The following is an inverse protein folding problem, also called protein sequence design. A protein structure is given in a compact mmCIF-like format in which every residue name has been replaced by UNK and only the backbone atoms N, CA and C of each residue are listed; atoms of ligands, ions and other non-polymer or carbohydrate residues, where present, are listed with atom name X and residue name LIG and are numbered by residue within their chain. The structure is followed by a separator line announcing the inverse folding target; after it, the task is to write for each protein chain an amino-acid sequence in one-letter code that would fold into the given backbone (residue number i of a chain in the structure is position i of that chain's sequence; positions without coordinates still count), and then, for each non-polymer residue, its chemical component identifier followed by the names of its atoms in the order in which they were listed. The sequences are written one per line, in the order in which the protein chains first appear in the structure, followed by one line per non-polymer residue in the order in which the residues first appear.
data_IF_154411356985
#
_entry.id   IF_154411356985
#
_cell.length_a   1.000
_cell.length_b   1.000
_cell.length_c   1.000
_cell.angle_alpha   90.00
_cell.angle_beta   90.00
_cell.angle_gamma   90.00
#
_symmetry.space_group_name_H-M   'P 1'
#
loop_
_entity.id
_entity.type
_entity.pdbx_description
1 polymer ?
#
# COMPACT_ATOMS: atom_id res chain seq x y z
N UNK A 1 32.28 33.49 13.01
CA UNK A 1 32.58 33.27 14.41
C UNK A 1 33.07 32.26 15.14
N UNK A 2 32.55 31.50 14.53
CA UNK A 2 33.21 29.92 15.44
C UNK A 2 34.92 29.39 14.38
N UNK A 3 34.72 29.63 13.02
CA UNK A 3 35.88 29.52 12.40
C UNK A 3 37.65 30.54 13.26
N UNK A 4 37.45 31.81 13.54
CA UNK A 4 37.96 32.75 14.23
C UNK A 4 38.22 32.16 15.42
N UNK A 5 38.22 31.74 16.45
CA UNK A 5 37.84 31.23 17.85
C UNK A 5 38.36 29.96 17.28
N UNK A 6 38.07 29.00 16.72
CA UNK A 6 38.47 27.63 16.74
C UNK A 6 40.20 27.92 16.76
N UNK A 7 40.80 28.85 15.41
CA UNK A 7 42.18 28.92 15.50
C UNK A 7 42.77 29.88 16.61
N UNK A 8 41.79 30.10 17.32
CA UNK A 8 42.48 31.08 18.79
C UNK A 8 42.88 30.56 19.83
N UNK A 9 41.89 29.33 20.11
CA UNK A 9 42.07 28.28 20.67
C UNK A 9 43.01 26.82 20.36
N UNK A 10 43.03 27.01 19.25
CA UNK A 10 44.10 25.87 18.71
C UNK A 10 43.16 24.37 18.80
N UNK A 11 41.78 24.50 18.45
CA UNK A 11 40.82 23.07 18.84
C UNK A 11 40.12 22.91 17.16
N UNK A 12 39.96 22.31 16.98
CA UNK A 12 39.73 21.86 15.65
C UNK A 12 37.88 22.36 15.72
N UNK A 13 37.05 22.13 14.40
CA UNK A 13 35.84 22.74 14.86
C UNK A 13 34.74 21.44 15.21
N UNK A 14 35.17 20.48 15.06
CA UNK A 14 34.40 18.94 15.45
C UNK A 14 34.83 19.06 16.92
N UNK A 15 35.80 19.64 17.58
CA UNK A 15 36.70 19.54 18.62
C UNK A 15 35.30 20.46 19.90
N UNK A 16 35.24 21.56 18.96
CA UNK A 16 34.58 22.82 19.30
C UNK A 16 32.99 22.10 19.44
N UNK A 17 32.43 21.81 18.46
CA UNK A 17 31.16 21.33 18.46
C UNK A 17 30.87 19.70 19.34
N UNK A 18 31.88 18.58 19.80
CA UNK A 18 31.43 18.22 20.71
C UNK A 18 31.75 18.13 21.73
N UNK A 19 32.51 19.38 22.13
CA UNK A 19 32.77 20.06 23.55
C UNK A 19 33.87 18.77 24.08
N UNK A 20 34.54 18.00 22.95
CA UNK A 20 35.51 17.22 23.61
C UNK A 20 36.74 17.34 22.96
N UNK A 21 38.08 17.07 23.42
CA UNK A 21 39.39 17.31 23.58
C UNK A 21 39.58 15.88 23.34
N UNK A 22 39.70 15.53 21.58
CA UNK A 22 39.95 14.11 20.84
C UNK A 22 41.41 14.38 20.28
N UNK A 23 42.35 13.38 20.57
CA UNK A 23 43.61 13.14 19.99
C UNK A 23 43.55 12.46 18.93
N UNK A 24 44.60 13.18 17.97
CA UNK A 24 44.33 12.89 16.34
C UNK A 24 44.26 11.21 15.95
N UNK A 25 44.51 10.41 16.94
CA UNK A 25 44.07 8.80 16.87
C UNK A 25 42.28 8.56 17.35
N UNK A 26 42.07 9.31 17.74
CA UNK A 26 40.84 9.48 18.76
C UNK A 26 39.60 9.61 17.60
N UNK A 27 39.80 10.34 16.49
CA UNK A 27 39.29 10.84 15.17
C UNK A 27 38.86 9.61 14.80
N UNK A 28 40.19 8.53 13.63
CA UNK A 28 39.62 7.63 13.20
C UNK A 28 38.83 6.73 13.92
N UNK A 29 39.12 6.29 15.10
CA UNK A 29 38.47 5.39 15.76
C UNK A 29 36.82 5.71 16.37
N UNK A 30 36.47 6.66 16.61
CA UNK A 30 35.17 7.70 16.54
C UNK A 30 34.54 7.48 14.89
N UNK A 31 35.09 7.93 13.87
CA UNK A 31 34.63 7.59 12.92
C UNK A 31 34.09 6.27 12.42
N UNK A 32 35.14 5.06 12.58
CA UNK A 32 34.93 3.85 12.64
C UNK A 32 33.48 3.47 13.01
N UNK A 33 33.61 3.79 14.39
CA UNK A 33 32.68 3.35 14.95
C UNK A 33 31.32 4.00 14.41
N UNK A 34 31.20 4.97 14.37
CA UNK A 34 30.33 5.82 13.83
C UNK A 34 29.58 5.42 12.13
N UNK A 35 30.95 5.17 11.54
CA UNK A 35 30.57 4.06 9.94
C UNK A 35 29.89 2.89 10.72
N UNK A 36 30.74 2.28 11.30
CA UNK A 36 30.17 1.05 11.69
C UNK A 36 28.41 0.53 11.95
N UNK A 37 28.82 1.73 12.84
CA UNK A 37 26.78 1.78 13.19
C UNK A 37 25.82 2.22 12.27
N UNK A 38 26.33 2.94 11.29
CA UNK A 38 25.53 3.87 10.45
C UNK A 38 25.03 1.91 9.63
N UNK A 39 26.33 1.19 9.59
CA UNK A 39 25.95 0.18 8.50
C UNK A 39 25.04 -0.71 9.23
N UNK A 40 25.29 -0.76 10.36
CA UNK A 40 24.76 -1.54 11.11
C UNK A 40 23.37 -1.71 10.64
N UNK A 41 22.64 -0.67 11.43
CA UNK A 41 21.56 0.12 11.14
C UNK A 41 21.04 0.10 9.67
N UNK A 42 21.81 0.17 8.62
CA UNK A 42 21.24 0.24 7.37
C UNK A 42 21.07 -1.33 6.74
N UNK A 43 21.56 -2.00 7.49
CA UNK A 43 21.03 -3.83 7.56
C UNK A 43 20.12 -3.95 8.16
N UNK A 44 20.07 -3.13 9.80
CA UNK A 44 19.01 -3.88 10.18
C UNK A 44 17.73 -3.30 9.41
N UNK A 45 17.57 -2.27 9.06
CA UNK A 45 16.75 -1.63 8.04
C UNK A 45 16.33 -2.18 6.93
N UNK A 46 17.56 -2.65 6.13
CA UNK A 46 16.67 -3.68 4.98
C UNK A 46 16.08 -5.02 5.42
N UNK A 47 16.90 -5.90 6.71
CA UNK A 47 16.01 -7.09 7.11
C UNK A 47 14.73 -6.58 7.49
N UNK A 48 14.80 -5.67 7.96
CA UNK A 48 13.43 -5.00 8.77
C UNK A 48 12.32 -5.15 7.43
N UNK A 49 12.32 -4.36 6.70
CA UNK A 49 11.77 -4.40 5.49
C UNK A 49 11.74 -5.42 4.33
N UNK A 50 12.64 -6.50 4.35
CA UNK A 50 12.51 -7.37 3.96
C UNK A 50 11.21 -8.76 4.51
N UNK A 51 11.35 -8.56 5.97
CA UNK A 51 10.77 -9.41 6.72
C UNK A 51 9.14 -8.56 6.59
N UNK A 52 9.07 -7.57 6.27
CA UNK A 52 7.92 -6.87 6.63
C UNK A 52 6.99 -6.97 5.51
N UNK A 53 7.93 -6.95 4.00
CA UNK A 53 7.27 -7.49 2.64
C UNK A 53 6.93 -8.81 3.05
N UNK A 54 7.60 -9.65 3.25
CA UNK A 54 7.64 -11.78 3.30
C UNK A 54 5.84 -11.78 4.20
N UNK A 55 5.47 -10.86 4.92
CA UNK A 55 5.00 -10.92 6.24
C UNK A 55 3.52 -10.49 5.20
N UNK A 56 3.75 -9.07 4.80
CA UNK A 56 2.41 -8.96 3.88
C UNK A 56 2.03 -9.29 2.57
N UNK A 57 3.12 -9.96 1.85
CA UNK A 57 2.96 -11.23 0.88
C UNK A 57 2.06 -12.28 1.26
N UNK A 58 2.95 -12.71 2.44
CA UNK A 58 1.93 -14.22 3.25
C UNK A 58 0.08 -13.63 3.97
N UNK A 59 0.45 -12.48 4.25
CA UNK A 59 -0.94 -12.16 4.72
C UNK A 59 -2.05 -11.84 3.43
N UNK A 60 -1.95 -11.92 2.58
CA UNK A 60 -2.65 -11.42 1.22
C UNK A 60 -3.20 -13.29 0.28
N UNK A 61 -1.72 -13.83 0.84
CA UNK A 61 -1.99 -15.13 -0.03
C UNK A 61 -2.83 -15.76 1.31
N UNK A 62 -2.92 -15.70 2.52
CA UNK A 62 -3.60 -16.28 3.78
C UNK A 62 -5.14 -15.74 3.19
N UNK A 63 -5.13 -14.50 2.94
CA UNK A 63 -6.75 -13.97 3.09
C UNK A 63 -7.34 -14.54 1.17
N UNK A 64 -6.82 -14.87 0.35
CA UNK A 64 -7.27 -15.24 -0.44
C UNK A 64 -7.92 -16.87 -0.23
N UNK A 65 -6.61 -17.50 0.29
CA UNK A 65 -7.03 -19.01 0.70
C UNK A 65 -7.84 -19.48 1.41
N UNK A 66 -8.41 -17.92 2.63
CA UNK A 66 -9.53 -18.45 3.40
C UNK A 66 -10.60 -17.91 2.75
N UNK A 67 -10.48 -16.74 1.83
CA UNK A 67 -12.11 -16.73 0.66
C UNK A 67 -11.97 -17.78 -0.24
N UNK A 68 -11.54 -18.58 -0.87
CA UNK A 68 -11.19 -19.62 -1.54
C UNK A 68 -11.95 -20.98 -1.16
N UNK A 69 -11.12 -21.17 0.23
CA UNK A 69 -11.67 -22.32 1.12
C UNK A 69 -13.47 -21.74 1.58
N UNK A 70 -13.63 -20.66 1.97
CA UNK A 70 -14.98 -20.21 2.53
C UNK A 70 -16.00 -20.43 1.00
N UNK A 71 -15.43 -20.12 -0.30
CA UNK A 71 -15.96 -19.93 -1.32
C UNK A 71 -16.33 -22.00 -1.82
N UNK A 72 -15.28 -22.61 -1.48
CA UNK A 72 -15.60 -23.54 -1.94
C UNK A 72 -16.39 -25.02 -1.08
N UNK A 73 -16.34 -24.37 0.30
CA UNK A 73 -17.01 -25.32 1.72
C UNK A 73 -18.05 -24.97 1.69
N UNK A 74 -18.57 -23.59 0.92
CA UNK A 74 -20.09 -23.52 1.50
C UNK A 74 -20.53 -23.32 0.33
N UNK A 75 -20.33 -23.66 -0.70
CA UNK A 75 -21.34 -23.68 -2.28
C UNK A 75 -20.34 -25.46 -2.97
N UNK A 76 -21.93 -25.73 -2.99
CA UNK A 76 -21.65 -27.12 -4.31
C UNK A 76 -20.59 -26.63 -5.16
N UNK A 77 -20.16 -27.68 -5.78
CA UNK A 77 -19.63 -27.29 -7.63
C UNK A 77 -20.53 -26.93 -8.05
N UNK A 78 -21.89 -27.13 -8.69
CA UNK A 78 -22.67 -26.44 -9.39
C UNK A 78 -23.31 -24.89 -9.14
N UNK A 79 -22.74 -24.56 -7.59
CA UNK A 79 -22.80 -22.96 -7.67
C UNK A 79 -21.65 -22.41 -7.57
N UNK A 80 -20.40 -22.60 -7.81
CA UNK A 80 -19.12 -22.11 -7.91
C UNK A 80 -19.34 -21.56 -9.30
N UNK A 81 -20.02 -21.32 -9.95
CA UNK A 81 -20.04 -21.00 -11.72
C UNK A 81 -20.96 -19.79 -11.01
N UNK A 82 -21.79 -19.84 -10.46
CA UNK A 82 -22.86 -18.31 -10.10
C UNK A 82 -21.97 -17.32 -9.62
N UNK A 83 -20.64 -18.16 -8.62
CA UNK A 83 -20.35 -16.95 -7.77
C UNK A 83 -19.43 -15.97 -8.43
N UNK A 84 -18.76 -16.47 -9.84
CA UNK A 84 -17.91 -15.60 -11.10
C UNK A 84 -18.65 -15.20 -11.81
N UNK A 85 -19.31 -14.42 -11.55
CA UNK A 85 -20.05 -12.90 -12.53
C UNK A 85 -18.51 -12.51 -13.58
N UNK A 86 -18.43 -12.91 -14.51
CA UNK A 86 -17.02 -12.22 -15.55
C UNK A 86 -17.67 -10.75 -16.07
N UNK A 87 -18.92 -10.69 -16.62
CA UNK A 87 -19.31 -9.07 -17.03
C UNK A 87 -19.34 -8.21 -15.74
N UNK A 88 -19.52 -8.80 -14.27
CA UNK A 88 -20.21 -7.64 -13.26
C UNK A 88 -18.23 -7.20 -12.92
N UNK A 89 -17.49 -8.35 -12.88
CA UNK A 89 -15.57 -8.21 -12.76
C UNK A 89 -15.28 -7.28 -13.97
N UNK A 90 -15.44 -7.77 -15.22
CA UNK A 90 -14.78 -7.10 -16.47
C UNK A 90 -15.46 -5.49 -15.88
N UNK A 91 -16.81 -5.08 -16.02
CA UNK A 91 -17.24 -3.65 -15.70
C UNK A 91 -16.60 -2.92 -14.51
N UNK A 92 -16.12 -3.65 -13.56
CA UNK A 92 -15.76 -3.08 -11.82
C UNK A 92 -14.32 -2.85 -12.82
N UNK A 93 -12.85 -3.66 -13.41
CA UNK A 93 -12.15 -3.49 -13.71
C UNK A 93 -11.89 -2.62 -14.52
N UNK A 94 -13.05 -2.36 -15.44
CA UNK A 94 -12.61 -1.45 -16.87
C UNK A 94 -13.01 0.10 -16.22
N UNK A 95 -14.27 0.41 -15.11
CA UNK A 95 -14.22 1.38 -14.81
C UNK A 95 -13.22 2.02 -14.36
N UNK A 96 -12.66 1.25 -12.88
CA UNK A 96 -11.52 1.48 -12.19
C UNK A 96 -10.31 1.88 -13.10
N UNK A 97 -9.92 1.24 -14.32
CA UNK A 97 -9.47 2.11 -15.48
C UNK A 97 -9.37 3.08 -16.10
N UNK A 98 -10.67 3.29 -16.41
CA UNK A 98 -11.02 4.70 -17.00
C UNK A 98 -11.13 6.04 -15.81
N UNK A 99 -11.36 5.46 -15.06
CA UNK A 99 -10.89 6.86 -13.27
C UNK A 99 -9.77 6.73 -13.41
N UNK A 100 -8.93 5.76 -13.09
CA UNK A 100 -7.25 6.15 -13.22
C UNK A 100 -6.79 7.15 -14.25
N UNK A 101 -7.03 6.44 -15.63
CA UNK A 101 -6.48 7.54 -16.78
C UNK A 101 -7.26 9.04 -16.76
N UNK A 102 -8.48 8.85 -16.58
CA UNK A 102 -8.93 10.14 -16.77
C UNK A 102 -8.17 11.34 -15.76
N UNK A 103 -7.38 10.51 -14.72
CA UNK A 103 -7.33 11.34 -13.20
C UNK A 103 -5.47 11.35 -13.32
N UNK A 104 -5.31 10.95 -14.44
CA UNK A 104 -4.10 10.53 -14.67
C UNK A 104 -2.78 9.76 -13.40
N UNK A 105 -3.56 9.13 -12.76
CA UNK A 105 -3.04 8.05 -11.73
C UNK A 105 -2.81 6.72 -12.47
N UNK A 106 -2.67 6.39 -13.76
CA UNK A 106 -2.71 4.84 -14.40
C UNK A 106 -1.25 4.19 -13.81
N UNK A 107 -0.50 5.32 -14.18
CA UNK A 107 1.19 5.37 -14.17
C UNK A 107 1.31 4.56 -12.62
N UNK A 108 1.31 6.17 -11.64
CA UNK A 108 1.06 5.83 -10.37
C UNK A 108 0.57 4.74 -9.28
N UNK A 109 -0.75 4.11 -10.18
CA UNK A 109 -1.11 2.84 -9.95
C UNK A 109 0.02 1.63 -10.02
N UNK A 110 0.50 1.68 -11.29
CA UNK A 110 1.22 0.34 -11.26
C UNK A 110 2.29 0.71 -10.38
N UNK A 111 2.89 1.74 -10.66
CA UNK A 111 4.28 2.17 -9.37
C UNK A 111 4.14 2.03 -8.06
N UNK A 112 2.82 1.96 -7.50
CA UNK A 112 2.53 1.85 -6.45
C UNK A 112 3.20 0.19 -5.74
N UNK A 113 2.58 -0.69 -6.57
CA UNK A 113 2.91 -1.93 -6.48
C UNK A 113 4.76 -2.22 -6.52
N UNK A 114 5.17 -1.39 -7.67
CA UNK A 114 6.89 -1.33 -7.99
C UNK A 114 7.82 -0.92 -6.96
N UNK A 115 7.16 0.23 -5.91
CA UNK A 115 7.60 1.14 -4.94
C UNK A 115 7.56 0.05 -3.85
N UNK A 116 6.29 -1.08 -3.27
CA UNK A 116 5.85 -2.00 -1.99
C UNK A 116 7.08 -3.12 -2.65
N UNK A 117 6.92 -3.63 -3.95
CA UNK A 117 7.81 -4.89 -4.21
C UNK A 117 9.64 -4.67 -4.45
N UNK A 118 10.03 -3.11 -3.77
CA UNK A 118 11.78 -2.70 -3.90
C UNK A 118 12.11 -2.58 -4.95
N UNK A 119 11.50 -2.71 -6.03
CA UNK A 119 12.37 -2.54 -7.39
C UNK A 119 12.63 -0.66 -7.69
N UNK A 120 11.78 0.07 -7.33
CA UNK A 120 12.48 1.45 -7.14
C UNK A 120 13.32 1.89 -6.23
N UNK A 121 14.34 1.88 -6.33
CA UNK A 121 15.64 2.29 -5.30
C UNK A 121 15.40 3.64 -4.58
N UNK A 122 15.16 4.66 -5.59
CA UNK A 122 14.97 5.96 -4.99
C UNK A 122 13.23 6.76 -5.64
N UNK A 123 13.00 6.92 -4.78
CA UNK A 123 11.28 7.40 -4.87
C UNK A 123 11.04 8.78 -4.09
N UNK A 124 10.64 9.59 -5.08
CA UNK A 124 10.31 11.21 -4.22
C UNK A 124 9.22 11.02 -4.22
N UNK A 125 8.65 11.95 -3.22
CA UNK A 125 7.72 12.46 -1.86
C UNK A 125 6.71 12.31 -2.80
N UNK A 126 6.55 13.42 -3.70
CA UNK A 126 5.92 13.12 -4.71
C UNK A 126 5.22 12.44 -5.61
N UNK A 127 6.17 11.13 -5.93
CA UNK A 127 6.01 10.12 -6.40
C UNK A 127 5.30 9.31 -4.98
N UNK A 128 5.46 8.97 -4.18
CA UNK A 128 4.93 8.15 -2.92
C UNK A 128 3.29 8.91 -2.84
N UNK A 129 2.98 10.36 -2.73
CA UNK A 129 1.94 10.80 -2.66
C UNK A 129 0.59 10.07 -4.03
N UNK A 130 1.78 10.82 -5.07
CA UNK A 130 0.54 9.93 -6.47
C UNK A 130 0.46 8.63 -6.17
N UNK A 131 1.13 7.44 -6.04
CA UNK A 131 1.32 6.36 -5.68
C UNK A 131 0.46 6.22 -4.57
N UNK A 132 0.00 6.57 -3.41
CA UNK A 132 -1.41 6.44 -2.28
C UNK A 132 -2.84 7.03 -2.99
N UNK A 133 -2.53 8.09 -3.60
CA UNK A 133 -3.90 8.89 -3.89
C UNK A 133 -3.91 7.87 -5.28
N UNK A 134 -3.77 6.93 -6.08
CA UNK A 134 -4.12 6.23 -7.16
C UNK A 134 -4.72 4.47 -6.25
N UNK A 135 -3.98 3.91 -5.53
CA UNK A 135 -4.54 2.94 -4.21
C UNK A 135 -6.10 3.77 -4.07
N UNK A 136 -5.97 4.72 -3.21
CA UNK A 136 -6.94 5.27 -2.41
C UNK A 136 -8.24 5.76 -4.15
N UNK A 137 -7.36 6.19 -4.71
CA UNK A 137 -8.81 6.12 -5.92
C UNK A 137 -9.51 4.94 -6.07
N UNK A 138 -8.51 3.50 -6.76
CA UNK A 138 -8.81 2.65 -6.99
C UNK A 138 -9.65 1.80 -6.08
N UNK A 139 -9.40 1.73 -5.25
CA UNK A 139 -10.17 1.14 -3.79
C UNK A 139 -11.63 1.74 -3.13
N UNK A 140 -11.96 3.02 -2.84
CA UNK A 140 -12.77 3.59 -3.53
C UNK A 140 -13.79 3.04 -4.74
N UNK A 141 -13.05 3.19 -6.23
CA UNK A 141 -13.78 3.03 -7.44
C UNK A 141 -14.30 1.22 -7.54
N UNK A 142 -13.39 0.09 -6.57
CA UNK A 142 -14.45 -1.00 -6.57
C UNK A 142 -15.35 -0.87 -5.78
N UNK A 143 -15.12 -0.71 -4.18
CA UNK A 143 -16.24 -0.45 -3.40
C UNK A 143 -17.79 0.52 -4.46
N UNK A 144 -17.74 1.12 -4.80
CA UNK A 144 -18.42 2.05 -5.12
C UNK A 144 -19.42 1.40 -6.06
N UNK A 145 -18.38 0.65 -7.39
CA UNK A 145 -19.02 0.20 -8.25
C UNK A 145 -19.60 -1.06 -7.57
N UNK A 146 -18.84 -2.03 -6.49
CA UNK A 146 -19.35 -3.52 -6.20
C UNK A 146 -20.92 -2.67 -5.56
N UNK A 147 -21.10 -1.64 -5.34
CA UNK A 147 -22.50 -1.45 -4.95
C UNK A 147 -23.67 -1.25 -5.73
N UNK A 148 -23.13 -0.25 -6.56
CA UNK A 148 -23.74 0.27 -8.16
C UNK A 148 -23.89 -1.53 -9.06
N UNK A 149 -23.12 -1.90 -9.02
CA UNK A 149 -23.77 -3.33 -10.25
C UNK A 149 -25.06 -3.82 -8.79
N UNK A 150 -24.46 -3.96 -7.54
CA UNK A 150 -25.77 -4.55 -7.11
C UNK A 150 -26.86 -4.28 -7.16
N UNK A 151 -27.21 -2.60 -6.50
CA UNK A 151 -28.31 -1.83 -7.17
C UNK A 151 -29.40 -2.13 -8.17
N UNK A 152 -28.36 -2.10 -9.66
CA UNK A 152 -28.43 -2.72 -10.96
C UNK A 152 -29.24 -3.83 -10.81
N UNK A 153 -28.37 -5.17 -10.43
CA UNK A 153 -28.83 -6.29 -10.10
C UNK A 153 -29.83 -6.56 -9.49
N UNK A 154 -29.88 -6.35 -8.54
CA UNK A 154 -31.40 -5.70 -7.61
C UNK A 154 -33.00 -4.98 -8.19
N UNK A 155 -32.64 -4.24 -9.10
CA UNK A 155 -33.60 -3.59 -10.02
C UNK A 155 -33.85 -4.55 -11.48
N UNK A 156 -32.94 -5.06 -11.85
CA UNK A 156 -33.49 -6.36 -12.71
C UNK A 156 -34.00 -7.52 -12.21
N UNK A 157 -34.24 -7.75 -11.04
CA UNK A 157 -34.55 -8.77 -10.42
C UNK A 157 -36.41 -8.78 -10.62
N UNK A 158 -36.87 -9.94 -11.80
CA UNK A 158 -38.31 -10.25 -12.14
C UNK A 158 -38.89 -11.55 -11.56
N UNK A 159 -39.80 -11.55 -10.81
CA UNK A 159 -40.50 -12.96 -10.31
C UNK A 159 -40.50 -13.97 -11.77
N UNK A 160 -40.27 -15.18 -11.68
CA UNK A 160 -40.11 -16.28 -12.75
C UNK A 160 -40.83 -17.23 -12.03
N UNK A 161 -41.79 -17.40 -12.53
CA UNK A 161 -42.50 -18.77 -11.76
C UNK A 161 -43.40 -18.80 -10.85
N UNK A 162 -44.13 -20.00 -10.57
CA UNK A 162 -45.04 -19.99 -9.22
C UNK A 162 -44.72 -20.68 -8.91
N UNK A 163 -45.06 -20.21 -7.37
CA UNK A 163 -45.25 -21.25 -6.24
C UNK A 163 -43.73 -21.56 -5.80
N UNK A 164 -43.18 -22.90 -5.55
CA UNK A 164 -41.16 -23.30 -5.26
C UNK A 164 -40.88 -23.12 -6.23
N UNK A 165 -41.00 -22.92 -8.02
CA UNK A 165 -39.96 -22.15 -8.73
C UNK A 165 -39.79 -20.49 -8.25
N UNK A 166 -40.96 -19.70 -7.95
CA UNK A 166 -40.71 -18.54 -7.73
C UNK A 166 -39.66 -18.24 -6.43
N UNK A 167 -39.69 -19.02 -5.89
CA UNK A 167 -38.85 -18.88 -4.58
C UNK A 167 -37.38 -19.22 -4.65
N UNK A 168 -37.28 -20.64 -5.61
CA UNK A 168 -35.66 -20.97 -5.95
C UNK A 168 -35.14 -19.75 -7.10
N UNK A 169 -36.35 -19.43 -7.94
CA UNK A 169 -35.41 -17.87 -9.10
C UNK A 169 -35.08 -16.23 -8.20
N UNK A 170 -36.05 -16.47 -6.85
CA UNK A 170 -35.93 -14.88 -6.02
C UNK A 170 -34.12 -15.09 -4.99
N UNK A 171 -34.47 -16.54 -4.57
CA UNK A 171 -32.62 -16.89 -4.43
C UNK A 171 -31.64 -16.36 -4.82
N UNK A 172 -31.53 -17.37 -6.23
CA UNK A 172 -30.94 -17.31 -7.27
C UNK A 172 -30.40 -16.08 -7.31
N UNK A 173 -31.08 -15.22 -8.04
CA UNK A 173 -31.46 -13.75 -8.48
C UNK A 173 -30.59 -12.60 -7.21
N UNK A 174 -31.01 -12.88 -6.27
CA UNK A 174 -30.57 -12.77 -4.92
C UNK A 174 -29.37 -12.42 -4.62
N UNK A 175 -29.09 -13.84 -5.10
CA UNK A 175 -27.94 -14.31 -4.57
C UNK A 175 -26.39 -13.27 -5.72
N UNK A 176 -26.75 -13.59 -6.76
CA UNK A 176 -26.36 -12.63 -7.93
C UNK A 176 -26.09 -11.35 -8.15
N UNK A 177 -27.03 -10.64 -7.19
CA UNK A 177 -27.20 -9.21 -7.18
C UNK A 177 -26.27 -9.11 -6.28
N UNK A 178 -26.34 -9.78 -5.10
CA UNK A 178 -24.98 -9.29 -4.04
C UNK A 178 -23.28 -9.83 -4.41
N UNK A 179 -23.11 -10.74 -5.25
CA UNK A 179 -21.56 -10.94 -6.12
C UNK A 179 -21.18 -9.05 -6.23
N UNK A 180 -21.84 -8.37 -6.35
CA UNK A 180 -21.36 -7.11 -6.61
C UNK A 180 -20.98 -6.53 -5.46
N UNK A 181 -21.21 -6.45 -4.48
CA UNK A 181 -20.67 -6.07 -3.05
C UNK A 181 -19.62 -6.59 -2.60
N UNK A 182 -19.60 -8.38 -2.82
CA UNK A 182 -18.82 -8.85 -2.64
C UNK A 182 -17.63 -9.01 -3.35
N UNK A 183 -17.12 -8.17 -4.43
CA UNK A 183 -15.94 -8.08 -5.32
C UNK A 183 -15.80 -6.72 -4.98
N UNK A 184 -16.58 -6.20 -4.99
CA UNK A 184 -16.09 -4.78 -4.35
C UNK A 184 -15.38 -4.80 -2.99
N UNK A 185 -16.05 -5.55 -1.90
CA UNK A 185 -15.40 -5.74 -0.82
C UNK A 185 -14.23 -6.56 -0.86
N UNK A 186 -13.75 -7.48 -1.61
CA UNK A 186 -12.73 -8.07 -1.81
C UNK A 186 -11.33 -6.95 -2.61
N UNK A 187 -11.92 -6.67 -3.48
CA UNK A 187 -11.01 -5.66 -4.04
C UNK A 187 -10.77 -4.36 -3.23
N UNK A 188 -11.71 -3.74 -2.28
CA UNK A 188 -10.97 -2.67 -1.20
C UNK A 188 -10.19 -3.57 -0.25
N UNK A 189 -10.44 -4.72 0.00
CA UNK A 189 -9.98 -5.10 1.19
C UNK A 189 -8.12 -5.67 0.75
N UNK A 190 -8.11 -6.16 -0.17
CA UNK A 190 -6.76 -6.40 -1.37
C UNK A 190 -6.15 -5.14 -1.53
N UNK A 191 -6.53 -3.97 -1.50
CA UNK A 191 -6.19 -2.84 -1.83
C UNK A 191 -5.68 -2.26 -0.70
N UNK A 192 -6.37 -2.09 0.73
CA UNK A 192 -6.06 -1.73 2.17
C UNK A 192 -4.47 -1.81 2.24
N UNK A 193 -4.17 -3.35 2.45
CA UNK A 193 -2.70 -3.03 3.27
C UNK A 193 -1.84 -1.95 2.34
N UNK A 194 -2.01 -2.09 0.93
CA UNK A 194 -0.95 -1.33 -0.17
C UNK A 194 -1.13 -0.28 0.63
N UNK A 195 -2.54 0.90 0.76
CA UNK A 195 -2.87 1.58 0.43
C UNK A 195 -1.73 2.52 1.73
N UNK A 196 -1.92 1.45 3.17
CA UNK A 196 -1.31 1.71 4.73
C UNK A 196 0.42 2.13 4.23
N UNK A 197 0.66 0.68 3.73
CA UNK A 197 2.30 0.54 3.52
C UNK A 197 2.56 1.82 2.80
N UNK A 198 1.98 2.61 1.78
CA UNK A 198 2.17 3.69 0.99
C UNK A 198 2.15 5.01 2.14
N UNK A 199 1.25 5.03 2.73
CA UNK A 199 1.12 5.89 3.50
C UNK A 199 2.41 5.93 4.69
N UNK A 200 2.99 4.81 5.62
CA UNK A 200 3.39 4.82 6.07
C UNK A 200 4.99 5.59 5.53
N UNK A 201 5.21 5.21 4.26
CA UNK A 201 6.53 5.12 3.66
C UNK A 201 6.81 6.88 3.59
N UNK A 202 5.24 7.53 3.21
CA UNK A 202 4.93 9.32 2.98
C UNK A 202 4.83 9.86 4.34
N UNK A 203 4.74 9.07 5.04
CA UNK A 203 4.82 9.82 6.38
C UNK A 203 6.58 10.04 6.67
N UNK A 204 7.19 8.47 6.58
CA UNK A 204 8.71 8.42 7.23
C UNK A 204 9.57 9.57 6.50
N UNK A 205 9.04 9.37 4.80
CA UNK A 205 9.96 10.24 4.08
C UNK A 205 9.66 11.91 4.09
N UNK A 206 8.58 12.21 4.41
CA UNK A 206 8.59 13.71 5.09
C UNK A 206 9.46 14.15 6.23
N UNK A 207 8.98 12.94 7.60
CA UNK A 207 9.83 13.57 8.43
C UNK A 207 11.48 13.80 8.53
N UNK A 208 12.08 12.67 7.28
CA UNK A 208 13.52 12.85 6.85
C UNK A 208 13.48 14.25 5.76
N UNK A 209 12.79 14.32 5.67
CA UNK A 209 12.79 15.78 5.11
C UNK A 209 12.92 17.21 5.54
N UNK A 210 11.50 17.23 6.43
CA UNK A 210 11.85 17.79 7.36
C UNK A 210 12.99 18.52 8.27
N UNK A 211 13.77 17.50 9.53
CA UNK A 211 14.69 17.26 9.65
C UNK A 211 15.77 18.08 9.01
N UNK A 212 16.03 17.71 7.70
CA UNK A 212 17.13 17.84 6.52
C UNK A 212 17.12 19.31 6.88
N UNK A 213 15.91 20.14 6.53
CA UNK A 213 15.68 21.24 6.71
C UNK A 213 15.88 22.21 7.65
N UNK A 214 15.73 21.65 8.91
CA UNK A 214 15.94 22.23 9.98
C UNK A 214 17.58 22.23 10.45
N UNK A 215 18.30 20.81 10.15
CA UNK A 215 19.64 20.96 10.16
C UNK A 215 20.47 21.48 9.04
N UNK A 216 20.13 21.86 7.68
CA UNK A 216 20.49 23.18 7.21
C UNK A 216 20.01 24.66 7.30
N UNK A 217 19.53 24.94 8.51
CA UNK A 217 18.93 25.74 8.87
C UNK A 217 19.79 26.77 10.36
N UNK A 218 20.40 25.81 10.95
CA UNK A 218 21.38 25.74 11.70
C UNK A 218 22.53 26.30 11.69
#
# INVERSE_FOLDING_TARGET
LIVPLCHILQISINEFLSGEHLLENGYTEKAEVNMMNLLQETENSKKKSRSSLLAFGITVIIFLFVVLYSVITNMGISMNMLFVDMPTLLSMFLVTALFLLGTNLGLPFFDSFRIIFGKKKSVSIKQLFQAKSAIKLAKITFLGMGFLESCISFMAIQPMGEGTLLFTGLSISISIALNGILYGLIGFLLLLPIQVRLEIMYMQKQEDSEKKTEDDAE
#
